data_IF_798557147596
#
_entry.id   IF_798557147596
#
_cell.length_a   1.000
_cell.length_b   1.000
_cell.length_c   1.000
_cell.angle_alpha   90.00
_cell.angle_beta   90.00
_cell.angle_gamma   90.00
#
_symmetry.space_group_name_H-M   'P 1'
#
loop_
_entity.id
_entity.type
_entity.pdbx_description
1 polymer ?
#
# COMPACT_ATOMS: atom_id res chain seq x y z
N UNK A 1 26.19 4.11 8.98
CA UNK A 1 25.70 5.41 7.98
C UNK A 1 24.52 4.77 6.97
N UNK A 2 23.40 5.35 6.93
CA UNK A 2 22.67 4.59 6.02
C UNK A 2 22.86 6.06 5.15
N UNK A 3 23.41 5.57 3.85
CA UNK A 3 22.96 7.04 3.14
C UNK A 3 21.97 7.69 2.91
N UNK A 4 21.68 8.99 2.65
CA UNK A 4 20.40 9.95 1.70
C UNK A 4 19.93 9.07 0.84
N UNK A 5 18.66 8.52 1.69
CA UNK A 5 17.74 7.67 0.71
C UNK A 5 16.95 9.07 -0.25
N UNK A 6 17.20 9.32 -1.52
CA UNK A 6 16.11 10.44 -1.97
C UNK A 6 14.62 10.21 -1.79
N UNK A 7 13.67 10.86 -1.48
CA UNK A 7 12.37 10.85 -1.19
C UNK A 7 11.60 11.13 -2.60
N UNK A 8 11.32 10.39 -2.93
CA UNK A 8 10.93 9.57 -4.70
C UNK A 8 9.04 9.59 -4.71
N UNK A 9 9.08 9.58 -3.81
CA UNK A 9 7.21 9.34 -3.52
C UNK A 9 6.29 10.68 -2.39
N UNK A 10 5.44 10.83 -2.78
CA UNK A 10 4.64 11.79 -2.46
C UNK A 10 3.32 11.17 -1.87
N UNK A 11 2.46 11.06 -0.36
CA UNK A 11 1.23 10.53 -0.32
C UNK A 11 0.12 12.00 -0.55
N UNK A 12 -0.57 11.59 -1.52
CA UNK A 12 -1.25 12.54 -1.86
C UNK A 12 -3.26 12.64 -1.32
N UNK A 13 -3.85 13.24 -1.94
CA UNK A 13 -5.51 12.84 -1.67
C UNK A 13 -6.22 12.56 -0.33
N UNK A 14 -6.13 13.39 0.55
CA UNK A 14 -6.49 13.72 1.99
C UNK A 14 -8.02 13.88 2.29
N UNK A 15 -8.53 13.64 0.76
CA UNK A 15 -10.47 13.76 0.81
C UNK A 15 -10.92 12.84 1.83
N UNK A 16 -10.11 12.00 2.83
CA UNK A 16 -10.82 10.81 3.43
C UNK A 16 -10.46 10.44 4.60
N UNK A 17 -9.22 11.76 4.44
CA UNK A 17 -8.43 11.78 6.08
C UNK A 17 -8.84 12.08 7.56
N UNK A 18 -8.31 11.29 8.32
CA UNK A 18 -9.06 11.69 9.48
C UNK A 18 -8.05 11.87 10.22
N UNK A 19 -9.04 13.15 11.12
CA UNK A 19 -7.50 13.87 12.03
C UNK A 19 -8.22 13.68 13.18
N UNK A 20 -7.17 12.75 14.46
CA UNK A 20 -7.73 12.20 15.32
C UNK A 20 -7.69 13.48 16.52
N UNK A 21 -6.70 14.25 16.24
CA UNK A 21 -7.37 15.54 17.01
C UNK A 21 -8.22 16.10 17.61
N UNK A 22 -9.35 15.98 16.52
CA UNK A 22 -11.14 16.32 17.25
C UNK A 22 -11.43 15.39 17.78
N UNK A 23 -10.61 14.12 18.00
CA UNK A 23 -11.37 13.44 19.05
C UNK A 23 -10.69 13.26 20.58
N UNK A 24 -11.53 12.42 21.22
CA UNK A 24 -10.86 12.30 22.85
C UNK A 24 -9.99 11.04 22.76
N UNK A 25 -8.90 10.82 23.66
CA UNK A 25 -7.84 9.86 23.13
C UNK A 25 -8.60 8.40 23.15
N UNK A 26 -8.20 7.34 22.04
CA UNK A 26 -8.71 6.10 22.28
C UNK A 26 -10.11 6.01 21.67
N UNK A 27 -10.38 7.20 20.63
CA UNK A 27 -11.56 7.22 20.16
C UNK A 27 -11.58 5.78 19.15
N UNK A 28 -12.47 5.35 18.46
CA UNK A 28 -11.72 3.91 17.54
C UNK A 28 -13.92 4.32 16.21
N UNK A 29 -13.37 4.00 15.24
CA UNK A 29 -14.39 3.95 14.33
C UNK A 29 -15.15 2.37 13.72
N UNK A 30 -16.25 2.70 13.53
CA UNK A 30 -16.83 1.05 13.14
C UNK A 30 -17.92 1.10 11.76
N UNK A 31 -17.25 1.68 11.03
CA UNK A 31 -17.56 2.40 9.69
C UNK A 31 -17.82 1.40 8.82
N UNK A 32 -17.66 0.72 7.92
CA UNK A 32 -17.91 -0.37 6.94
C UNK A 32 -17.78 0.60 5.56
N UNK A 33 -16.23 -0.08 5.05
CA UNK A 33 -15.53 0.56 3.38
C UNK A 33 -16.09 -0.42 2.69
N UNK A 34 -17.42 0.13 1.93
CA UNK A 34 -17.72 -0.66 0.90
C UNK A 34 -16.61 -0.82 -0.80
N UNK A 35 -15.51 -0.01 -0.70
CA UNK A 35 -14.78 -0.36 -1.60
C UNK A 35 -13.94 -1.64 -1.46
N UNK A 36 -14.28 -1.98 -2.85
CA UNK A 36 -13.30 -3.76 -2.97
C UNK A 36 -11.86 -3.14 -3.01
N UNK A 37 -11.34 -4.21 -2.33
CA UNK A 37 -9.58 -4.19 -2.05
C UNK A 37 -9.66 -3.02 -1.03
N UNK A 38 -10.32 -2.15 0.03
CA UNK A 38 -9.71 -1.25 0.82
C UNK A 38 -10.96 -1.49 2.19
N UNK A 39 -11.17 -2.41 2.33
CA UNK A 39 -12.13 -2.83 3.58
C UNK A 39 -11.03 -3.65 4.43
N UNK A 40 -10.48 -3.45 5.67
CA UNK A 40 -9.79 -3.79 6.61
C UNK A 40 -10.14 -5.08 7.05
N UNK A 41 -9.51 -5.76 8.08
CA UNK A 41 -10.12 -7.19 8.37
C UNK A 41 -10.97 -6.92 9.67
N UNK A 42 -10.42 -5.35 10.51
CA UNK A 42 -11.42 -5.20 11.46
C UNK A 42 -12.83 -4.89 10.51
N UNK A 43 -13.34 -4.24 9.44
CA UNK A 43 -14.65 -3.71 9.40
C UNK A 43 -15.22 -5.18 8.67
N UNK A 44 -14.32 -6.35 7.96
CA UNK A 44 -14.77 -7.90 7.54
C UNK A 44 -15.75 -8.07 8.99
N UNK A 45 -14.68 -8.13 10.25
CA UNK A 45 -15.26 -8.48 11.51
C UNK A 45 -16.71 -8.10 12.09
N UNK A 46 -16.76 -6.54 11.49
CA UNK A 46 -17.19 -5.88 12.27
C UNK A 46 -17.16 -5.63 13.74
N UNK A 47 -15.75 -5.06 13.58
CA UNK A 47 -15.04 -4.62 14.73
C UNK A 47 -14.57 -3.52 14.78
N UNK A 48 -13.88 -2.59 15.99
CA UNK A 48 -13.65 -1.41 15.51
C UNK A 48 -12.37 -1.26 15.55
N UNK A 49 -12.18 0.36 14.63
CA UNK A 49 -10.78 0.48 13.69
C UNK A 49 -10.66 1.66 14.10
N UNK A 50 -9.43 1.93 13.87
CA UNK A 50 -8.41 3.24 13.73
C UNK A 50 -7.66 3.33 13.15
N UNK A 51 -6.23 3.39 13.24
CA UNK A 51 -4.55 3.21 12.23
C UNK A 51 -4.55 2.09 11.34
N UNK A 52 -5.63 0.77 12.14
CA UNK A 52 -5.61 -0.48 11.21
C UNK A 52 -5.73 -0.24 9.59
N UNK A 53 -6.54 1.12 9.52
CA UNK A 53 -7.12 1.47 8.02
C UNK A 53 -5.80 1.31 6.84
N UNK A 54 -4.88 2.14 7.89
CA UNK A 54 -3.82 2.61 6.96
C UNK A 54 -2.87 2.03 6.72
N UNK A 55 -2.79 0.89 8.12
CA UNK A 55 -1.62 -0.18 7.86
C UNK A 55 -2.32 -1.51 6.93
N UNK A 56 -3.51 -1.66 6.32
CA UNK A 56 -3.99 -2.68 5.22
C UNK A 56 -3.91 -1.94 4.15
N UNK A 57 -4.36 -0.39 4.08
CA UNK A 57 -3.77 0.06 2.78
C UNK A 57 -2.64 0.15 2.36
N UNK A 58 -1.29 0.42 3.39
CA UNK A 58 0.12 0.13 2.98
C UNK A 58 0.36 -1.28 2.44
N UNK A 59 -0.42 -2.31 3.32
CA UNK A 59 0.05 -3.73 2.83
C UNK A 59 -0.74 -4.32 1.36
N UNK A 60 -1.97 -3.28 1.13
CA UNK A 60 -2.06 -3.35 0.10
C UNK A 60 -1.54 -2.96 -1.24
N UNK A 61 -0.89 -1.43 -1.22
CA UNK A 61 -0.35 -1.02 -2.06
C UNK A 61 1.26 -2.21 -2.43
N UNK A 62 1.79 -2.42 -1.35
CA UNK A 62 3.09 -3.00 -0.87
C UNK A 62 2.63 -4.54 -1.93
N UNK A 63 1.69 -5.15 -1.90
CA UNK A 63 1.30 -6.16 -2.43
C UNK A 63 0.86 -6.31 -3.79
N UNK A 64 0.62 -4.86 -4.44
CA UNK A 64 0.24 -4.27 -5.81
C UNK A 64 1.58 -4.40 -6.88
N UNK A 65 2.53 -4.24 -5.41
CA UNK A 65 4.07 -3.60 -5.93
C UNK A 65 4.62 -5.17 -6.28
N UNK A 66 4.17 -5.79 -5.29
CA UNK A 66 5.02 -7.36 -5.58
C UNK A 66 4.29 -8.30 -6.60
N UNK A 67 2.91 -8.34 -6.82
CA UNK A 67 2.22 -8.93 -7.49
C UNK A 67 1.60 -8.43 -8.79
N UNK A 68 1.69 -7.21 -8.78
CA UNK A 68 1.13 -6.61 -10.20
C UNK A 68 -0.57 -6.85 -10.27
N UNK A 69 -1.25 -7.01 -8.54
CA UNK A 69 -2.75 -7.11 -8.84
C UNK A 69 -3.11 -6.69 -7.78
N UNK A 70 -4.59 -6.40 -7.74
CA UNK A 70 -5.19 -5.87 -5.85
C UNK A 70 -5.08 -7.01 -5.37
N UNK A 71 -4.64 -7.03 -3.50
CA UNK A 71 -4.41 -7.56 -2.51
C UNK A 71 -6.35 -8.28 -1.91
N UNK A 72 -6.34 -9.39 -2.51
CA UNK A 72 -7.45 -10.09 -1.62
C UNK A 72 -7.15 -11.07 -0.59
N UNK A 73 -7.66 -10.91 0.55
CA UNK A 73 -7.60 -11.84 1.69
C UNK A 73 -8.87 -12.76 1.76
N UNK A 74 -8.39 -13.87 2.68
CA UNK A 74 -9.05 -15.03 3.07
C UNK A 74 -8.37 -14.94 4.85
N UNK A 75 -9.31 -15.19 5.28
CA UNK A 75 -8.82 -15.97 7.15
C UNK A 75 -8.87 -17.31 6.97
N UNK A 76 -7.95 -18.01 7.74
CA UNK A 76 -7.57 -19.78 7.81
C UNK A 76 -8.23 -19.55 9.19
N UNK A 77 -8.86 -20.63 8.82
CA UNK A 77 -9.88 -21.48 9.66
C UNK A 77 -9.65 -22.15 10.90
N UNK A 78 -8.33 -21.99 10.91
CA UNK A 78 -7.54 -22.87 12.42
C UNK A 78 -7.00 -21.89 13.51
N UNK A 79 -6.24 -21.05 12.63
CA UNK A 79 -5.78 -19.94 13.27
C UNK A 79 -6.34 -18.27 13.25
N UNK A 80 -7.83 -18.70 12.47
CA UNK A 80 -8.49 -16.87 12.38
C UNK A 80 -7.77 -15.89 11.71
N UNK A 81 -6.95 -16.00 11.45
CA UNK A 81 -5.50 -15.35 10.60
C UNK A 81 -6.16 -14.94 9.91
N UNK A 82 -5.39 -13.63 9.25
CA UNK A 82 -6.12 -13.08 7.74
C UNK A 82 -4.83 -12.76 7.29
N UNK A 83 -4.51 -13.59 5.83
CA UNK A 83 -3.57 -13.26 4.76
C UNK A 83 -4.33 -13.23 3.01
N UNK A 84 -3.27 -13.04 2.60
CA UNK A 84 -3.59 -12.77 0.80
C UNK A 84 -3.72 -14.61 0.37
N UNK A 85 -5.17 -14.54 -0.25
CA UNK A 85 -5.31 -15.39 -1.48
C UNK A 85 -4.49 -15.66 -1.60
N UNK A 86 -3.48 -15.33 -2.48
CA UNK A 86 -2.21 -15.74 -3.15
C UNK A 86 -1.07 -15.32 -2.25
N UNK A 87 -0.36 -16.29 -2.00
CA UNK A 87 0.82 -15.87 -1.43
C UNK A 87 2.03 -14.70 -2.43
N UNK A 88 2.63 -13.96 -1.63
CA UNK A 88 4.27 -13.07 -2.73
C UNK A 88 5.12 -14.10 -3.63
N UNK A 89 5.61 -13.26 -4.51
CA UNK A 89 6.46 -14.26 -4.44
C UNK A 89 7.34 -15.06 -3.56
N UNK A 90 8.30 -15.97 -4.27
CA UNK A 90 9.09 -17.19 -3.58
C UNK A 90 10.69 -16.13 -3.02
N UNK A 91 10.78 -15.10 -3.83
CA UNK A 91 11.82 -14.12 -3.62
C UNK A 91 11.66 -13.71 -2.29
N UNK A 92 12.02 -13.94 -1.20
CA UNK A 92 12.27 -13.08 0.12
C UNK A 92 10.76 -13.33 0.98
N UNK A 93 10.18 -14.14 0.32
CA UNK A 93 8.94 -14.55 1.34
C UNK A 93 8.39 -14.55 2.14
N UNK A 94 9.90 -14.97 3.13
CA UNK A 94 9.70 -14.65 4.44
C UNK A 94 9.66 -13.37 5.05
N UNK A 95 10.51 -12.17 4.71
CA UNK A 95 10.06 -11.00 5.24
C UNK A 95 9.34 -10.73 4.59
N UNK A 96 8.25 -10.22 3.13
CA UNK A 96 6.97 -9.95 2.50
C UNK A 96 6.28 -10.36 3.36
N UNK A 97 5.90 -11.63 3.85
CA UNK A 97 4.90 -12.40 4.34
C UNK A 97 4.90 -11.76 5.98
N UNK A 98 6.36 -11.80 6.61
CA UNK A 98 5.94 -10.96 8.02
C UNK A 98 5.76 -9.99 8.19
N UNK A 99 6.04 -8.74 7.35
CA UNK A 99 5.48 -7.33 7.07
C UNK A 99 4.23 -7.68 6.76
N UNK A 100 3.41 -8.43 5.96
CA UNK A 100 1.64 -8.30 5.32
C UNK A 100 1.10 -9.00 6.64
N UNK A 101 1.61 -10.12 7.33
CA UNK A 101 1.07 -10.39 8.62
C UNK A 101 0.94 -9.97 9.50
N UNK A 102 2.05 -8.90 9.78
CA UNK A 102 1.90 -7.99 10.88
C UNK A 102 0.97 -6.43 10.45
N UNK A 103 0.71 -6.31 9.38
CA UNK A 103 0.29 -4.90 8.57
C UNK A 103 -1.33 -5.45 8.70
N UNK A 104 -1.37 -6.50 8.55
CA UNK A 104 -3.43 -7.03 8.30
C UNK A 104 -3.76 -7.69 9.28
N UNK A 105 -2.45 -7.98 10.46
CA UNK A 105 -3.01 -8.67 11.95
C UNK A 105 -3.10 -7.92 13.03
N UNK A 106 -2.76 -6.13 12.73
CA UNK A 106 -2.37 -5.71 13.63
C UNK A 106 -3.54 -5.28 14.59
N UNK A 107 -3.71 -5.39 15.86
CA UNK A 107 -4.96 -6.02 17.05
C UNK A 107 -4.70 -4.86 18.04
N UNK A 108 -3.79 -4.03 18.18
CA UNK A 108 -3.99 -3.19 19.23
C UNK A 108 -3.76 -1.47 19.12
N UNK A 109 -3.90 -1.57 17.51
CA UNK A 109 -3.67 0.05 16.82
C UNK A 109 -2.14 1.03 16.51
N UNK A 110 -1.63 0.05 17.23
CA UNK A 110 -0.04 0.44 16.85
C UNK A 110 1.06 -0.22 16.79
N UNK A 111 1.19 0.02 15.33
CA UNK A 111 2.00 -1.06 14.67
C UNK A 111 3.77 -0.29 15.15
N UNK A 112 4.78 -1.17 15.36
CA UNK A 112 6.17 -0.36 15.52
C UNK A 112 6.51 -0.27 13.83
N UNK A 113 6.18 0.58 13.56
CA UNK A 113 6.50 0.86 12.06
C UNK A 113 8.03 1.27 12.05
N UNK A 114 8.80 1.83 12.79
CA UNK A 114 10.25 2.07 12.73
C UNK A 114 10.67 0.56 12.66
N UNK A 115 10.85 -0.88 13.67
CA UNK A 115 10.96 -1.87 13.49
C UNK A 115 10.94 -2.62 12.03
N UNK A 116 9.39 -2.55 11.43
CA UNK A 116 9.22 -3.16 10.29
C UNK A 116 10.23 -2.18 9.41
N UNK A 117 10.41 -1.33 9.17
CA UNK A 117 11.52 -0.17 8.22
C UNK A 117 12.70 -0.59 8.21
N UNK A 118 13.10 -1.29 9.76
CA UNK A 118 14.49 -1.62 10.18
C UNK A 118 14.62 -3.20 9.56
N UNK A 119 13.58 -4.04 9.79
CA UNK A 119 13.84 -5.33 9.45
C UNK A 119 13.68 -5.08 7.67
N UNK A 120 13.30 -4.56 6.95
CA UNK A 120 13.13 -4.10 5.52
C UNK A 120 14.32 -3.28 5.09
N UNK A 121 15.44 -2.54 5.70
CA UNK A 121 16.24 -2.12 5.20
C UNK A 121 17.35 -3.04 5.82
N UNK A 122 16.90 -4.21 7.01
CA UNK A 122 18.37 -5.25 6.57
C UNK A 122 18.29 -6.05 5.55
N UNK A 123 17.24 -6.91 5.33
CA UNK A 123 17.04 -7.41 4.33
C UNK A 123 17.39 -6.75 2.70
N UNK A 124 17.25 -5.32 2.60
CA UNK A 124 17.76 -4.62 1.52
C UNK A 124 19.14 -4.60 1.31
N UNK A 125 20.09 -4.53 2.59
CA UNK A 125 21.25 -4.06 2.62
C UNK A 125 21.87 -5.38 2.33
N UNK A 126 21.17 -6.35 2.71
CA UNK A 126 22.09 -7.70 3.04
C UNK A 126 21.73 -8.25 1.37
N UNK A 127 21.22 -7.67 0.62
CA UNK A 127 21.46 -8.20 -1.04
C UNK A 127 21.94 -7.21 -1.90
N UNK A 128 22.32 -7.67 -2.74
CA UNK A 128 23.22 -7.40 -4.24
C UNK A 128 21.87 -6.21 -4.76
N UNK A 129 21.06 -5.55 -4.66
CA UNK A 129 19.78 -4.41 -5.03
C UNK A 129 20.53 -3.63 -4.88
N UNK A 130 21.52 -3.22 -3.51
CA UNK A 130 22.40 -1.83 -3.34
C UNK A 130 23.19 -1.53 -4.97
N UNK A 131 23.92 -2.40 -5.55
CA UNK A 131 24.59 -2.62 -6.81
C UNK A 131 23.42 -1.62 -8.19
N UNK A 132 22.25 -2.89 -7.76
CA UNK A 132 21.50 -2.67 -9.38
C UNK A 132 20.78 -1.18 -8.94
N UNK A 133 20.58 -0.83 -7.68
CA UNK A 133 19.41 0.32 -7.26
C UNK A 133 19.80 1.81 -8.11
N UNK A 134 20.83 2.13 -8.72
CA UNK A 134 20.41 3.35 -8.97
C UNK A 134 20.43 2.73 -10.43
N UNK A 135 20.62 1.61 -11.11
CA UNK A 135 20.27 1.45 -12.60
C UNK A 135 18.51 1.60 -12.89
N UNK A 136 18.25 0.25 -11.59
CA UNK A 136 16.69 0.36 -11.70
C UNK A 136 16.12 1.62 -11.66
N UNK A 137 16.30 2.35 -10.49
CA UNK A 137 15.44 3.99 -10.68
C UNK A 137 15.73 5.04 -11.82
N UNK A 138 17.02 4.92 -12.85
CA UNK A 138 17.24 5.31 -13.98
C UNK A 138 16.12 4.77 -14.90
N UNK A 139 15.83 3.27 -15.14
CA UNK A 139 15.14 2.69 -15.41
C UNK A 139 13.17 3.17 -15.52
N UNK A 140 13.00 2.68 -14.31
CA UNK A 140 11.51 3.38 -14.15
C UNK A 140 11.85 4.86 -14.09
N UNK A 141 12.42 5.59 -14.36
CA UNK A 141 12.29 7.58 -14.31
C UNK A 141 11.91 7.23 -15.79
N UNK A 142 12.50 6.44 -16.75
CA UNK A 142 12.74 6.93 -17.92
C UNK A 142 11.88 5.78 -18.56
N UNK A 143 10.85 5.01 -18.00
CA UNK A 143 9.83 4.61 -18.34
C UNK A 143 8.58 5.17 -18.04
N UNK A 144 8.60 5.68 -16.83
CA UNK A 144 7.49 6.84 -16.82
C UNK A 144 7.62 8.37 -17.77
N UNK A 145 8.79 8.76 -17.94
CA UNK A 145 8.72 9.36 -19.28
C UNK A 145 8.20 9.11 -20.45
N UNK A 146 8.61 7.77 -20.72
CA UNK A 146 7.68 7.29 -22.03
C UNK A 146 6.59 7.19 -22.07
N UNK A 147 5.63 7.25 -20.81
CA UNK A 147 4.43 6.73 -20.23
C UNK A 147 3.61 8.33 -20.19
N UNK A 148 4.39 9.25 -19.72
CA UNK A 148 3.66 10.76 -19.67
C UNK A 148 4.12 11.43 -21.42
N UNK A 149 4.72 11.13 -22.04
CA UNK A 149 4.95 11.45 -23.67
C UNK A 149 3.43 11.35 -24.21
N UNK A 150 2.59 12.24 -24.28
CA UNK A 150 1.67 12.64 -24.96
C UNK A 150 1.61 11.04 -26.37
N UNK A 151 0.54 10.01 -26.45
CA UNK A 151 0.24 9.33 -27.18
C UNK A 151 0.19 10.07 -28.82
N UNK A 152 1.34 9.56 -29.73
CA UNK A 152 1.15 9.72 -31.11
C UNK A 152 0.52 10.01 -31.87
N UNK A 153 -0.13 11.45 -31.98
CA UNK A 153 -1.30 11.45 -32.96
C UNK A 153 -1.30 11.00 -34.42
N UNK A 154 -1.21 9.81 -34.04
CA UNK A 154 -1.93 8.76 -35.35
C UNK A 154 -2.98 8.71 -35.79
N UNK A 155 -3.90 9.69 -36.51
CA UNK A 155 -5.60 9.78 -36.22
C UNK A 155 -6.43 8.23 -36.14
N UNK A 156 -6.41 7.76 -35.01
CA UNK A 156 -7.94 7.07 -34.77
C UNK A 156 -7.92 6.67 -33.40
N UNK A 157 -8.92 7.37 -32.79
CA UNK A 157 -9.62 7.34 -31.20
C UNK A 157 -10.08 5.81 -30.96
N UNK A 158 -9.58 5.34 -29.92
CA UNK A 158 -10.12 5.89 -28.55
C UNK A 158 -9.73 4.89 -27.61
N UNK A 159 -9.51 5.48 -26.42
CA UNK A 159 -9.69 4.86 -25.12
C UNK A 159 -8.57 5.53 -23.98
N UNK A 160 -9.21 7.00 -23.59
CA UNK A 160 -9.11 7.96 -22.38
C UNK A 160 -9.65 8.66 -22.43
N UNK A 161 -11.23 9.01 -22.49
CA UNK A 161 -11.76 9.99 -21.87
C UNK A 161 -13.04 9.41 -20.86
N UNK A 162 -12.56 9.41 -20.01
CA UNK A 162 -13.46 9.56 -18.69
C UNK A 162 -13.44 10.05 -18.00
N UNK A 163 -13.32 11.61 -18.54
CA UNK A 163 -14.30 12.70 -17.37
C UNK A 163 -13.64 12.76 -15.91
N UNK A 164 -12.86 13.31 -15.59
CA UNK A 164 -12.55 13.91 -14.47
C UNK A 164 -13.48 15.69 -14.49
N UNK A 165 -14.11 15.88 -14.43
CA UNK A 165 -14.80 16.89 -14.36
C UNK A 165 -15.85 17.19 -12.96
N UNK A 166 -15.06 17.80 -12.22
CA UNK A 166 -15.84 18.45 -11.02
C UNK A 166 -15.84 19.65 -11.43
N UNK A 167 -17.29 19.60 -12.06
CA UNK A 167 -18.41 20.48 -12.26
C UNK A 167 -18.69 21.05 -10.21
N UNK A 168 -18.07 22.11 -9.87
CA UNK A 168 -18.80 22.84 -8.66
C UNK A 168 -20.28 23.22 -8.89
N UNK A 169 -21.18 22.58 -8.15
CA UNK A 169 -22.64 23.38 -8.32
C UNK A 169 -22.68 23.47 -6.45
N UNK A 170 -22.81 24.53 -6.53
CA UNK A 170 -23.57 25.10 -5.14
C UNK A 170 -24.77 24.22 -4.67
#
# INVERSE_FOLDING_TARGET
>A
MFGSFSRCVQLIDFGRSIDMKFFPPGTTFDEYNSCEGFTCPQMLEGKPWAYETDYFGVAGTLYVILCGRYMEIVQDVETGKWRPRVSVPRRRMACWTALLDSMINCRDGFLDLQALRLMLLEEFLNSDHLKDSPAKIQEMATLMEQKNLPAPRNGRSAYYSRNWSSTKKV
#
